data_IF_328559957700
#
_entry.id   IF_328559957700
#
_cell.length_a   1.000
_cell.length_b   1.000
_cell.length_c   1.000
_cell.angle_alpha   90.00
_cell.angle_beta   90.00
_cell.angle_gamma   90.00
#
_symmetry.space_group_name_H-M   'P 1'
#
loop_
_entity.id
_entity.type
_entity.pdbx_description
1 polymer ?
#
# COMPACT_ATOMS: atom_id res chain seq x y z
N UNK A 1 7.55 -14.41 -8.95
CA UNK A 1 6.18 -13.26 -8.84
C UNK A 1 5.44 -13.62 -7.30
N UNK A 2 6.38 -14.39 -6.54
CA UNK A 2 6.11 -14.84 -4.93
C UNK A 2 4.73 -14.47 -4.11
N UNK A 3 4.57 -12.91 -4.24
CA UNK A 3 3.20 -12.33 -3.96
C UNK A 3 1.60 -12.63 -4.21
N UNK A 4 1.98 -13.13 -5.79
CA UNK A 4 0.64 -13.52 -6.11
C UNK A 4 0.07 -14.24 -5.81
N UNK A 5 0.99 -15.52 -5.69
CA UNK A 5 0.42 -16.84 -5.50
C UNK A 5 0.51 -17.01 -3.33
N UNK A 6 0.58 -16.73 -3.07
CA UNK A 6 0.55 -15.99 -1.33
C UNK A 6 -0.11 -15.13 -0.53
N UNK A 7 0.30 -13.66 -0.92
CA UNK A 7 -0.13 -12.43 -0.03
C UNK A 7 -1.73 -12.33 -0.95
N UNK A 8 -1.42 -11.94 -2.23
CA UNK A 8 -2.27 -12.03 -3.22
C UNK A 8 -3.78 -12.77 -3.20
N UNK A 9 -3.38 -13.87 -2.96
CA UNK A 9 -4.56 -15.47 -2.97
C UNK A 9 -4.81 -15.48 -1.24
N UNK A 10 -4.01 -14.71 -0.17
CA UNK A 10 -5.18 -14.80 1.13
C UNK A 10 -5.75 -13.54 0.78
N UNK A 11 -5.33 -12.58 0.33
CA UNK A 11 -6.25 -11.82 0.56
C UNK A 11 -7.40 -11.79 -0.17
N UNK A 12 -7.64 -12.61 -1.30
CA UNK A 12 -8.63 -12.72 -2.33
C UNK A 12 -9.70 -13.88 -1.56
N UNK A 13 -8.66 -14.84 -0.59
CA UNK A 13 -9.89 -15.67 0.23
C UNK A 13 -10.28 -15.05 1.21
N UNK A 14 -9.79 -14.21 2.29
CA UNK A 14 -10.44 -13.32 3.22
C UNK A 14 -11.32 -12.32 2.44
N UNK A 15 -11.05 -11.61 1.69
CA UNK A 15 -12.37 -10.59 0.79
C UNK A 15 -13.76 -11.64 0.36
N UNK A 16 -13.53 -13.18 -0.31
CA UNK A 16 -14.90 -13.56 -0.35
C UNK A 16 -15.12 -14.08 1.20
N UNK A 17 -14.47 -14.38 1.87
CA UNK A 17 -15.19 -15.31 3.55
C UNK A 17 -15.83 -13.50 4.33
N UNK A 18 -15.10 -12.86 3.93
CA UNK A 18 -16.21 -11.28 4.35
C UNK A 18 -17.46 -11.10 3.47
N UNK A 19 -17.45 -11.33 2.00
CA UNK A 19 -18.55 -10.80 1.08
C UNK A 19 -18.17 -9.52 0.80
N UNK A 20 -16.74 -9.14 0.20
CA UNK A 20 -16.35 -8.08 0.34
C UNK A 20 -15.78 -7.93 -1.06
N UNK A 21 -16.35 -6.71 -1.82
CA UNK A 21 -15.49 -6.40 -3.01
C UNK A 21 -14.51 -5.03 -3.18
N UNK A 22 -13.42 -5.59 -3.34
CA UNK A 22 -12.70 -3.96 -2.90
C UNK A 22 -12.66 -3.25 -4.21
N UNK A 23 -12.46 -1.86 -3.97
CA UNK A 23 -12.24 -0.75 -5.11
C UNK A 23 -10.79 -0.56 -4.94
N UNK A 24 -10.27 -0.34 -4.32
CA UNK A 24 -8.46 -0.44 -4.41
C UNK A 24 -7.59 -1.18 -2.94
N UNK A 25 -6.33 -0.99 -4.00
CA UNK A 25 -5.52 -1.68 -3.17
C UNK A 25 -4.29 -0.72 -3.08
N UNK A 26 -3.93 -0.54 -1.73
CA UNK A 26 -2.44 0.25 -1.42
C UNK A 26 -1.45 -0.32 -1.00
N UNK A 27 0.04 -0.53 -0.89
CA UNK A 27 1.11 -0.75 -0.42
C UNK A 27 2.59 -0.18 -1.05
N UNK A 28 3.15 0.14 0.31
CA UNK A 28 4.85 0.96 0.26
C UNK A 28 5.17 0.24 -0.64
N UNK A 29 6.18 0.80 -1.68
CA UNK A 29 6.97 0.48 -2.41
C UNK A 29 8.41 0.02 -1.75
N UNK A 30 9.08 -1.23 -1.46
CA UNK A 30 10.53 -1.63 -1.60
C UNK A 30 10.97 -1.82 -3.02
N UNK A 31 11.18 -3.26 -3.09
CA UNK A 31 10.97 -4.15 -4.51
C UNK A 31 10.00 -4.14 -5.38
N UNK A 32 8.79 -3.67 -4.79
CA UNK A 32 7.52 -3.71 -5.65
C UNK A 32 7.18 -4.92 -5.89
N UNK A 33 7.80 -5.88 -5.20
CA UNK A 33 6.65 -7.05 -5.46
C UNK A 33 5.88 -7.30 -4.74
N UNK A 34 5.16 -6.96 -3.63
CA UNK A 34 4.17 -6.41 -2.86
C UNK A 34 2.67 -6.21 -3.86
N UNK A 35 3.13 -4.88 -4.06
CA UNK A 35 2.05 -4.05 -5.03
C UNK A 35 2.05 -4.40 -6.62
N UNK A 36 3.00 -5.25 -7.08
CA UNK A 36 3.24 -5.66 -8.44
C UNK A 36 2.30 -7.72 -8.27
N UNK A 37 2.73 -7.95 -7.57
CA UNK A 37 2.10 -9.84 -7.25
C UNK A 37 0.78 -9.78 -6.71
N UNK A 38 0.19 -8.71 -5.74
CA UNK A 38 -1.00 -8.65 -5.01
C UNK A 38 -1.95 -7.55 -6.29
N UNK A 39 -2.02 -7.09 -7.01
CA UNK A 39 -2.50 -6.16 -8.14
C UNK A 39 -2.87 -7.05 -9.04
N UNK A 40 -1.54 -7.73 -9.44
CA UNK A 40 -1.89 -8.70 -10.74
C UNK A 40 -2.80 -9.53 -10.36
N UNK A 41 -2.96 -10.53 -8.90
CA UNK A 41 -3.98 -11.34 -8.50
C UNK A 41 -5.62 -10.38 -8.21
N UNK A 42 -5.17 -9.32 -7.59
CA UNK A 42 -6.81 -9.05 -7.57
C UNK A 42 -7.39 -8.90 -8.80
N UNK A 43 -6.36 -8.12 -9.67
CA UNK A 43 -7.50 -7.82 -11.08
C UNK A 43 -7.58 -8.99 -11.80
N UNK A 44 -7.61 -10.16 -11.98
CA UNK A 44 -7.79 -11.24 -12.35
C UNK A 44 -9.26 -11.62 -11.52
N UNK A 45 -9.79 -11.14 -10.77
CA UNK A 45 -10.62 -11.23 -9.94
C UNK A 45 -12.06 -10.21 -9.55
N UNK A 46 -11.11 -8.98 -9.71
CA UNK A 46 -11.58 -7.31 -9.34
C UNK A 46 -11.26 -6.94 -10.75
N UNK A 47 -11.47 -6.70 -11.79
CA UNK A 47 -10.62 -5.86 -13.07
C UNK A 47 -10.85 -4.02 -12.92
N UNK A 48 -11.48 -3.88 -11.55
CA UNK A 48 -11.82 -2.49 -11.63
C UNK A 48 -11.10 -2.10 -10.32
N UNK A 49 -10.24 -2.67 -9.84
CA UNK A 49 -9.46 -2.46 -8.50
C UNK A 49 -8.63 -1.08 -9.16
N UNK A 50 -8.52 -0.25 -8.29
CA UNK A 50 -7.25 0.71 -8.24
C UNK A 50 -6.42 0.08 -7.23
N UNK A 51 -5.22 0.60 -7.97
CA UNK A 51 -4.06 0.20 -7.32
C UNK A 51 -3.28 1.46 -7.20
N UNK A 52 -2.73 1.74 -5.89
CA UNK A 52 -2.17 2.73 -5.27
C UNK A 52 -0.26 2.46 -4.43
N UNK A 53 0.50 2.77 -5.04
CA UNK A 53 1.81 2.83 -4.68
C UNK A 53 1.77 3.42 -3.64
N UNK A 54 2.23 3.50 -2.58
CA UNK A 54 2.90 3.89 -1.71
C UNK A 54 4.57 4.40 -1.21
N UNK A 55 4.81 5.73 -1.05
CA UNK A 55 5.94 6.35 -1.05
C UNK A 55 6.02 7.06 -0.15
N UNK A 56 7.25 7.50 0.65
CA UNK A 56 7.71 8.75 2.06
C UNK A 56 7.82 9.85 0.93
N UNK A 57 7.31 10.84 1.66
CA UNK A 57 7.51 12.58 1.54
C UNK A 57 9.14 12.76 1.01
N UNK A 58 9.70 11.75 1.81
CA UNK A 58 11.11 12.23 1.28
C UNK A 58 11.41 11.34 0.60
N UNK A 59 11.13 10.40 0.01
CA UNK A 59 11.72 9.71 -0.87
C UNK A 59 10.67 9.45 -2.08
N UNK A 60 10.72 10.36 -2.97
CA UNK A 60 9.30 10.55 -3.90
C UNK A 60 9.96 10.25 -5.13
N UNK A 61 10.73 8.90 -5.36
CA UNK A 61 11.19 8.76 -6.66
C UNK A 61 9.98 8.41 -7.83
N UNK A 62 8.86 7.97 -7.80
CA UNK A 62 7.68 7.45 -8.47
C UNK A 62 7.01 8.76 -8.74
N UNK A 63 7.08 9.99 -7.76
CA UNK A 63 6.45 10.88 -7.80
C UNK A 63 6.97 11.81 -8.95
N UNK A 64 8.31 12.02 -8.65
CA UNK A 64 8.89 13.65 -8.85
C UNK A 64 10.35 12.49 -9.87
N UNK A 65 10.45 11.96 -9.71
CA UNK A 65 11.74 11.21 -10.47
C UNK A 65 12.97 11.80 -9.20
N UNK A 66 12.97 12.02 -8.43
CA UNK A 66 14.16 12.30 -7.74
C UNK A 66 14.66 11.40 -6.71
N UNK A 67 15.92 11.04 -6.66
CA UNK A 67 16.63 10.52 -5.49
C UNK A 67 16.49 10.92 -4.21
N UNK A 68 15.97 9.95 -3.62
CA UNK A 68 15.29 9.62 -2.00
C UNK A 68 16.22 10.62 -1.09
N UNK A 69 15.60 11.30 0.24
CA UNK A 69 16.59 11.69 1.41
C UNK A 69 16.16 10.41 1.93
N UNK A 70 16.81 10.48 3.21
CA UNK A 70 17.00 9.83 4.52
C UNK A 70 15.78 9.84 4.92
N UNK A 71 14.60 8.25 5.56
CA UNK A 71 13.09 8.73 5.78
C UNK A 71 13.52 7.77 7.43
N UNK A 72 12.23 7.89 8.06
CA UNK A 72 12.32 6.63 9.11
C UNK A 72 10.65 5.18 8.59
N UNK A 73 10.88 5.49 7.50
CA UNK A 73 9.61 4.47 6.88
C UNK A 73 10.63 3.16 6.59
N UNK A 74 10.91 2.36 7.35
CA UNK A 74 11.76 0.95 6.86
C UNK A 74 11.24 -0.15 5.81
N UNK A 75 11.80 -0.26 5.06
CA UNK A 75 11.76 -1.47 3.86
C UNK A 75 10.60 -0.77 2.65
N UNK A 76 10.49 0.53 2.56
CA UNK A 76 10.04 1.26 1.25
C UNK A 76 10.72 2.44 1.06
N UNK A 77 10.90 2.57 -0.17
CA UNK A 77 11.28 4.00 -0.69
C UNK A 77 12.55 4.15 -0.71
N UNK A 78 13.30 3.31 -1.43
CA UNK A 78 15.01 2.95 -1.37
C UNK A 78 15.48 4.44 -2.70
N UNK A 79 14.47 5.55 -2.78
CA UNK A 79 15.16 6.61 -3.70
C UNK A 79 15.13 6.24 -5.40
N UNK A 80 14.75 5.33 -5.75
CA UNK A 80 14.37 5.08 -7.26
C UNK A 80 12.99 4.14 -7.49
N UNK A 81 12.89 4.77 -8.44
CA UNK A 81 11.75 3.08 -9.00
C UNK A 81 12.40 1.86 -9.09
N UNK A 82 11.74 0.72 -8.97
CA UNK A 82 12.07 -0.15 -8.63
C UNK A 82 11.82 -0.96 -10.58
N UNK A 83 12.27 -1.91 -10.74
CA UNK A 83 12.34 -1.99 -11.95
C UNK A 83 11.02 -3.09 -12.19
N UNK A 84 10.53 -3.47 -11.51
CA UNK A 84 9.51 -4.75 -11.39
C UNK A 84 7.84 -3.82 -11.35
N UNK A 85 7.98 -2.72 -10.76
CA UNK A 85 6.98 -1.72 -11.00
C UNK A 85 6.70 -1.14 -12.20
N UNK A 86 5.67 -1.88 -12.60
CA UNK A 86 5.11 -0.67 -14.16
C UNK A 86 4.22 0.07 -13.39
N UNK A 87 4.65 1.17 -13.78
CA UNK A 87 4.19 2.60 -14.10
C UNK A 87 2.38 2.71 -14.14
N UNK A 88 2.20 2.52 -15.56
CA UNK A 88 1.18 2.66 -15.87
C UNK A 88 0.05 1.94 -15.85
N UNK A 89 0.41 0.65 -15.18
CA UNK A 89 -0.64 0.19 -13.81
C UNK A 89 -1.55 0.05 -13.04
N UNK A 90 -0.22 1.51 -12.46
CA UNK A 90 -0.90 2.37 -11.53
C UNK A 90 -2.09 3.49 -11.47
N UNK A 91 -3.17 3.46 -10.58
CA UNK A 91 -3.91 4.66 -10.74
C UNK A 91 -3.52 6.32 -10.48
N UNK A 92 -2.86 5.89 -9.06
CA UNK A 92 -2.52 6.59 -8.44
C UNK A 92 -1.24 6.87 -7.52
N UNK A 93 -0.18 7.68 -6.97
CA UNK A 93 0.53 7.38 -6.08
C UNK A 93 0.25 8.21 -4.70
N UNK A 94 0.40 7.63 -3.81
CA UNK A 94 0.26 8.35 -2.56
C UNK A 94 1.70 8.42 -1.65
N UNK A 95 1.52 9.69 -1.32
CA UNK A 95 3.08 9.88 -0.70
C UNK A 95 2.42 10.37 0.76
N UNK A 96 2.98 9.89 1.90
CA UNK A 96 3.20 9.88 2.87
C UNK A 96 4.35 10.40 4.09
N UNK A 97 3.85 11.48 5.04
CA UNK A 97 5.43 11.63 6.05
C UNK A 97 5.25 10.45 7.06
N UNK A 98 6.55 10.27 7.47
CA UNK A 98 7.18 9.62 8.00
C UNK A 98 6.68 9.46 9.62
N UNK A 99 6.39 11.03 9.95
CA UNK A 99 5.57 11.37 11.45
C UNK A 99 4.09 10.96 11.43
N UNK A 100 3.90 11.14 10.31
CA UNK A 100 2.36 10.77 10.17
C UNK A 100 2.24 8.69 10.06
N UNK A 101 3.03 8.30 9.65
CA UNK A 101 3.24 6.99 9.09
C UNK A 101 3.38 6.11 11.21
N UNK A 102 4.26 7.03 11.71
CA UNK A 102 4.48 6.71 12.76
C UNK A 102 3.58 6.77 14.30
N UNK A 103 2.51 7.97 14.24
CA UNK A 103 1.71 8.58 14.82
C UNK A 103 0.55 7.42 14.46
N UNK A 104 0.31 6.88 12.80
CA UNK A 104 -0.96 5.73 12.84
C UNK A 104 -0.57 4.17 13.56
N UNK A 105 0.58 4.33 13.07
CA UNK A 105 1.34 2.94 13.74
C UNK A 105 0.64 2.87 15.33
N UNK A 106 1.06 4.22 16.31
CA UNK A 106 0.37 4.08 17.17
C UNK A 106 -0.79 4.49 17.66
N UNK A 107 -1.46 5.01 17.19
CA UNK A 107 -2.75 4.77 16.72
C UNK A 107 -3.58 3.39 16.78
N UNK A 108 -3.03 2.69 15.80
CA UNK A 108 -3.46 1.00 15.14
C UNK A 108 -3.27 0.45 17.13
N UNK A 109 -2.34 0.71 17.53
CA UNK A 109 -1.63 -0.13 18.68
C UNK A 109 -2.62 0.15 20.00
N UNK A 110 -2.87 1.70 19.96
CA UNK A 110 -3.55 2.21 21.35
C UNK A 110 -5.21 2.05 21.10
N UNK A 111 -5.77 2.08 20.05
CA UNK A 111 -7.19 1.60 19.51
C UNK A 111 -7.80 0.36 19.31
N UNK A 112 -6.90 0.28 18.57
CA UNK A 112 -7.57 -1.51 17.76
C UNK A 112 -6.54 -2.42 18.44
N UNK A 113 -5.23 -2.28 19.48
CA UNK A 113 -4.48 -3.08 20.07
C UNK A 113 -4.13 -3.97 19.00
N UNK A 114 -3.86 -3.50 17.73
CA UNK A 114 -3.04 -3.88 16.54
C UNK A 114 -1.34 -3.46 17.07
N UNK A 115 -0.09 -4.18 17.11
CA UNK A 115 0.71 -3.61 17.37
C UNK A 115 1.60 -3.67 15.98
N UNK A 116 1.97 -2.86 14.77
CA UNK A 116 2.32 -2.83 13.97
C UNK A 116 3.59 -2.12 13.49
N UNK A 117 4.59 -2.06 12.79
CA UNK A 117 5.33 -1.14 12.47
C UNK A 117 4.79 -0.13 11.67
N UNK A 118 5.95 0.90 11.44
CA UNK A 118 6.11 2.40 10.78
C UNK A 118 5.19 1.77 9.24
N UNK A 119 5.75 1.18 8.67
CA UNK A 119 5.84 0.86 7.06
C UNK A 119 3.98 0.45 7.44
N UNK A 120 3.80 -0.53 8.17
CA UNK A 120 1.92 -0.46 7.80
C UNK A 120 1.27 -0.11 8.61
N UNK A 121 1.54 1.38 9.59
CA UNK A 121 1.32 2.87 10.09
C UNK A 121 0.71 3.45 8.69
N UNK A 122 2.08 3.04 7.80
CA UNK A 122 2.06 3.74 6.36
C UNK A 122 1.13 3.64 5.23
N UNK A 123 0.91 2.48 5.59
CA UNK A 123 0.00 1.69 4.39
C UNK A 123 -1.35 2.01 5.11
N UNK A 124 -2.02 1.46 6.30
CA UNK A 124 -3.15 1.97 6.95
C UNK A 124 -3.89 3.73 6.26
N UNK A 125 -2.54 4.37 6.98
CA UNK A 125 -2.89 5.98 6.50
C UNK A 125 -3.00 6.18 5.37
N UNK A 126 -2.31 5.65 4.28
CA UNK A 126 -2.41 5.48 2.43
C UNK A 126 -3.86 4.99 2.02
N UNK A 127 -4.62 3.68 3.10
CA UNK A 127 -6.16 3.18 2.91
C UNK A 127 -6.81 4.24 3.36
N UNK A 128 -6.45 5.21 4.11
CA UNK A 128 -7.50 5.97 4.28
C UNK A 128 -7.43 7.42 3.31
N UNK A 129 -6.30 7.73 3.14
CA UNK A 129 -6.33 9.22 1.86
C UNK A 129 -6.76 8.32 0.85
N UNK A 130 -6.57 7.48 0.60
CA UNK A 130 -7.67 6.80 -1.01
C UNK A 130 -9.14 6.60 -0.72
N UNK A 131 -9.50 5.93 0.86
CA UNK A 131 -10.68 6.34 0.85
C UNK A 131 -11.13 8.07 1.31
N UNK A 132 -10.63 8.74 1.34
CA UNK A 132 -10.96 9.73 1.64
C UNK A 132 -10.76 10.70 -0.05
N UNK A 133 -10.38 10.23 -0.60
CA UNK A 133 -10.75 10.68 -1.63
C UNK A 133 -11.55 10.45 -3.01
N UNK A 134 -11.73 9.13 -2.73
CA UNK A 134 -13.09 8.08 -3.35
C UNK A 134 -13.97 8.35 -3.16
N UNK A 135 -14.18 7.88 -1.16
CA UNK A 135 -15.65 8.75 -0.66
C UNK A 135 -15.54 7.56 -0.07
N UNK A 136 -16.22 7.16 1.29
CA UNK A 136 -16.87 6.47 2.47
C UNK A 136 -17.30 4.92 1.91
N UNK A 137 -17.28 4.64 0.92
CA UNK A 137 -17.95 3.53 0.10
C UNK A 137 -17.06 3.02 -0.48
N UNK A 138 -16.10 3.42 -0.88
CA UNK A 138 -14.68 3.18 -0.97
C UNK A 138 -14.00 1.91 -0.66
N UNK A 139 -13.97 0.45 -1.13
CA UNK A 139 -13.40 -0.27 0.03
C UNK A 139 -11.97 -0.55 -0.43
N UNK A 140 -11.22 -0.26 0.42
CA UNK A 140 -9.67 -0.11 0.26
C UNK A 140 -8.81 -1.66 1.19
N UNK A 141 -8.31 -2.24 0.48
CA UNK A 141 -7.50 -3.01 0.87
C UNK A 141 -5.79 -2.39 1.04
N UNK A 142 -5.01 -3.37 2.29
CA UNK A 142 -3.89 -2.70 2.48
C UNK A 142 -3.13 -4.19 3.26
N UNK A 143 -2.00 -3.92 3.58
CA UNK A 143 -1.30 -5.03 4.11
C UNK A 143 -0.64 -4.63 5.25
N UNK A 144 -0.30 -5.53 5.89
CA UNK A 144 0.41 -5.08 7.50
C UNK A 144 1.50 -6.08 7.40
N UNK A 145 2.90 -5.68 6.84
CA UNK A 145 3.97 -6.33 6.20
C UNK A 145 4.92 -6.80 7.66
N UNK A 146 4.53 -5.81 9.01
CA UNK A 146 5.36 -5.89 9.96
C UNK A 146 4.70 -6.01 11.81
#
# INVERSE_FOLDING_TARGET
MKHFYTTGLEICTQLDMLGVVPDGFVAGVGTGGTIMGVSKRLRIKYPHVKVFPLEPFKSQAMTKGEKGKEHRIQGIGDGFVPELVNMKKMDDIIVVHDGDAILMAKKLARQLGIGVGISSGANFLGAVMAQNKYGKDFQVVTVFSD
#
